data_IF_018452848798
#
_entry.id   IF_018452848798
#
_cell.length_a   1.000
_cell.length_b   1.000
_cell.length_c   1.000
_cell.angle_alpha   90.00
_cell.angle_beta   90.00
_cell.angle_gamma   90.00
#
_symmetry.space_group_name_H-M   'P 1'
#
loop_
_entity.id
_entity.type
_entity.pdbx_description
1 polymer ?
#
# COMPACT_ATOMS: atom_id res chain seq x y z
N UNK A 1 -19.55 0.50 -6.66
CA UNK A 1 -18.38 0.32 -6.65
C UNK A 1 -17.84 -0.72 -5.47
N UNK A 2 -17.41 -1.69 -6.22
CA UNK A 2 -16.49 -2.88 -5.44
C UNK A 2 -15.42 -3.30 -5.30
N UNK A 3 -14.39 -2.74 -4.24
CA UNK A 3 -13.40 -2.85 -4.10
C UNK A 3 -12.89 -3.91 -3.54
N UNK A 4 -11.29 -4.42 -3.60
CA UNK A 4 -11.27 -5.74 -2.84
C UNK A 4 -9.69 -4.90 -2.31
N UNK A 5 -9.63 -4.97 -1.04
CA UNK A 5 -8.63 -4.69 -0.07
C UNK A 5 -7.64 -5.42 0.32
N UNK A 6 -6.36 -5.67 -0.16
CA UNK A 6 -5.26 -6.39 0.51
C UNK A 6 -5.08 -5.78 1.65
N UNK A 7 -5.11 -6.62 2.90
CA UNK A 7 -4.39 -5.66 3.78
C UNK A 7 -3.48 -6.78 4.46
N UNK A 8 -2.70 -6.59 5.33
CA UNK A 8 -1.83 -6.80 6.24
C UNK A 8 -2.33 -7.87 7.28
N UNK A 9 -1.40 -9.06 7.65
CA UNK A 9 -2.05 -10.09 8.82
C UNK A 9 -2.88 -9.02 10.03
N UNK A 10 -3.74 -9.36 10.51
CA UNK A 10 -4.66 -8.99 11.87
C UNK A 10 -3.74 -9.22 13.22
N UNK A 11 -2.41 -9.28 12.92
CA UNK A 11 -1.70 -9.77 14.31
C UNK A 11 -1.30 -8.96 15.40
N UNK A 12 -1.17 -7.62 14.47
CA UNK A 12 -0.75 -6.28 15.49
C UNK A 12 -1.35 -5.24 14.83
N UNK A 13 -1.42 -4.14 16.19
CA UNK A 13 -2.32 -3.18 15.93
C UNK A 13 -2.01 -2.36 14.98
N UNK A 14 -0.35 -2.04 14.54
CA UNK A 14 0.01 -1.76 13.05
C UNK A 14 -0.61 -1.94 12.05
N UNK A 15 -0.70 -3.08 11.85
CA UNK A 15 -1.47 -3.81 10.33
C UNK A 15 -2.92 -3.39 10.56
N UNK A 16 -3.15 -3.12 11.19
CA UNK A 16 -5.09 -2.86 11.58
C UNK A 16 -4.96 -1.59 11.92
N UNK A 17 -4.56 -0.79 12.07
CA UNK A 17 -4.21 0.66 12.17
C UNK A 17 -4.80 1.20 10.35
N UNK A 18 -3.35 0.71 9.85
CA UNK A 18 -3.45 0.64 8.30
C UNK A 18 -4.59 0.15 7.32
N UNK A 19 -5.27 -0.49 7.88
CA UNK A 19 -6.29 -1.50 7.11
C UNK A 19 -7.82 -0.49 7.27
N UNK A 20 -7.87 -0.27 8.80
CA UNK A 20 -9.17 0.76 9.06
C UNK A 20 -8.89 2.50 8.28
N UNK A 21 -7.56 2.82 8.46
CA UNK A 21 -7.36 3.91 7.64
C UNK A 21 -7.61 4.00 6.41
N UNK A 22 -7.06 2.89 5.66
CA UNK A 22 -6.91 3.39 4.19
C UNK A 22 -8.28 2.73 3.65
N UNK A 23 -9.25 1.79 4.45
CA UNK A 23 -10.71 1.60 4.25
C UNK A 23 -11.33 3.37 4.37
N UNK A 24 -11.09 3.89 5.41
CA UNK A 24 -12.04 4.92 5.74
C UNK A 24 -11.65 5.82 4.35
N UNK A 25 -10.43 5.79 4.33
CA UNK A 25 -10.00 7.27 3.09
C UNK A 25 -10.48 6.32 1.63
N UNK A 26 -10.54 5.20 1.68
CA UNK A 26 -11.18 5.08 0.49
C UNK A 26 -12.50 5.10 0.16
N UNK A 27 -13.40 4.73 1.96
CA UNK A 27 -14.77 5.48 2.01
C UNK A 27 -15.35 6.65 1.45
N UNK A 28 -14.12 7.69 2.16
CA UNK A 28 -14.30 9.02 2.08
C UNK A 28 -14.64 9.79 0.44
N UNK A 29 -13.58 8.94 -0.24
CA UNK A 29 -13.02 9.49 -1.73
C UNK A 29 -14.38 8.82 -2.71
N UNK A 30 -15.06 7.52 -2.22
CA UNK A 30 -16.23 6.90 -2.55
C UNK A 30 -17.17 6.12 -1.97
N UNK A 31 -18.14 7.01 -1.31
CA UNK A 31 -19.24 6.56 -0.39
C UNK A 31 -19.80 5.45 -0.70
N UNK A 32 -20.25 5.37 -1.91
CA UNK A 32 -21.14 4.01 -2.61
C UNK A 32 -20.42 3.32 -2.71
N UNK A 33 -18.93 3.00 -2.03
CA UNK A 33 -18.19 2.07 -2.29
C UNK A 33 -18.57 0.67 -1.37
N UNK A 34 -18.27 -0.41 -1.85
CA UNK A 34 -18.44 -1.68 -0.79
C UNK A 34 -17.19 -2.53 -0.64
N UNK A 35 -16.11 -2.38 0.35
CA UNK A 35 -15.42 -3.15 0.71
C UNK A 35 -15.24 -4.50 1.16
N UNK A 36 -14.55 -5.16 0.62
CA UNK A 36 -14.28 -6.37 1.04
C UNK A 36 -12.61 -6.81 1.04
N UNK A 37 -12.24 -7.18 2.07
CA UNK A 37 -11.12 -7.16 3.00
C UNK A 37 -10.59 -8.50 2.51
N UNK A 38 -9.17 -8.72 1.76
CA UNK A 38 -8.58 -10.20 1.81
C UNK A 38 -7.04 -10.09 2.04
N UNK A 39 -6.51 -10.78 2.93
CA UNK A 39 -5.39 -11.31 3.26
C UNK A 39 -4.15 -11.35 2.51
N UNK A 40 -3.42 -10.00 2.23
CA UNK A 40 -2.29 -10.40 1.12
C UNK A 40 -1.21 -11.52 1.08
N UNK A 41 -1.22 -11.72 2.27
CA UNK A 41 -0.13 -12.73 2.58
C UNK A 41 -0.78 -14.55 2.32
N UNK A 42 -1.70 -14.30 2.20
CA UNK A 42 -2.42 -15.97 1.41
C UNK A 42 -2.58 -15.86 0.24
N UNK A 43 -2.59 -16.93 -0.45
CA UNK A 43 -2.46 -17.43 -1.88
C UNK A 43 -4.47 -17.35 -1.73
N UNK A 44 -4.99 -16.56 -3.09
CA UNK A 44 -6.02 -16.01 -3.54
C UNK A 44 -6.98 -16.76 -4.95
N UNK A 45 -6.22 -17.95 -4.82
CA UNK A 45 -7.25 -18.49 -5.74
C UNK A 45 -8.32 -19.12 -5.59
N UNK A 46 -9.06 -19.32 -4.44
CA UNK A 46 -10.17 -19.55 -3.76
C UNK A 46 -10.89 -18.53 -3.65
N UNK A 47 -10.70 -17.20 -4.14
CA UNK A 47 -11.42 -16.07 -3.90
C UNK A 47 -11.12 -15.35 -4.99
N UNK A 48 -10.69 -15.69 -6.31
CA UNK A 48 -9.91 -15.19 -7.11
C UNK A 48 -11.76 -14.57 -7.88
N UNK A 49 -12.47 -15.89 -8.18
CA UNK A 49 -13.81 -15.15 -8.54
C UNK A 49 -14.47 -13.97 -8.00
N UNK A 50 -14.29 -13.95 -6.96
CA UNK A 50 -15.10 -12.75 -5.98
C UNK A 50 -13.97 -11.51 -6.37
N UNK A 51 -12.65 -11.53 -6.62
CA UNK A 51 -11.48 -10.76 -6.77
C UNK A 51 -11.98 -9.83 -8.07
N UNK A 52 -12.57 -10.96 -9.20
CA UNK A 52 -12.48 -10.30 -10.14
C UNK A 52 -13.91 -9.90 -10.87
N UNK A 53 -14.63 -9.74 -9.66
CA UNK A 53 -16.10 -9.06 -9.50
C UNK A 53 -15.66 -7.63 -8.84
N UNK A 54 -14.67 -7.38 -8.64
CA UNK A 54 -14.05 -5.70 -7.75
C UNK A 54 -13.52 -5.03 -9.29
N UNK A 55 -13.92 -4.08 -8.97
CA UNK A 55 -13.68 -2.84 -10.33
C UNK A 55 -12.09 -2.64 -10.08
N UNK A 56 -11.73 -2.71 -8.62
CA UNK A 56 -10.22 -2.44 -8.03
C UNK A 56 -9.87 -3.45 -7.14
N UNK A 57 -8.76 -4.13 -7.15
CA UNK A 57 -7.51 -4.04 -5.69
C UNK A 57 -6.70 -3.44 -5.77
N UNK A 58 -6.66 -3.16 -4.17
CA UNK A 58 -5.89 -2.18 -3.53
C UNK A 58 -5.09 -3.17 -2.41
N UNK A 59 -4.01 -2.69 -2.27
CA UNK A 59 -2.84 -3.11 -1.82
C UNK A 59 -2.90 -1.94 -0.46
N UNK A 60 -3.43 -2.70 0.46
CA UNK A 60 -3.53 -1.29 2.01
C UNK A 60 -2.39 -0.93 2.74
N UNK A 61 -1.14 -0.83 2.37
CA UNK A 61 0.21 0.06 2.85
C UNK A 61 0.94 -1.69 3.54
N UNK A 62 1.84 -1.08 4.68
CA UNK A 62 2.51 -1.68 5.46
C UNK A 62 3.40 -2.47 4.57
N UNK A 63 4.40 -3.25 5.22
CA UNK A 63 5.76 -3.81 4.31
C UNK A 63 5.52 -4.51 3.40
N UNK A 64 6.12 -4.23 2.11
CA UNK A 64 5.63 -4.86 0.75
C UNK A 64 6.62 -4.70 -0.04
N UNK A 65 7.64 -3.81 -0.65
CA UNK A 65 8.84 -3.39 -1.01
C UNK A 65 9.76 -4.18 -0.78
N UNK A 66 9.66 -5.50 -1.59
CA UNK A 66 11.18 -6.62 -0.87
C UNK A 66 11.32 -7.41 -2.52
N UNK A 67 12.93 -7.85 -2.40
CA UNK A 67 13.39 -8.36 -3.39
C UNK A 67 12.65 -9.67 -3.85
N UNK A 68 12.19 -10.49 -3.21
CA UNK A 68 11.17 -11.60 -3.31
C UNK A 68 9.73 -11.25 -3.42
N UNK A 69 8.51 -10.10 -3.97
CA UNK A 69 7.49 -9.58 -3.01
C UNK A 69 6.58 -10.78 -3.53
N UNK A 70 6.81 -10.94 -4.71
CA UNK A 70 5.38 -12.29 -5.40
C UNK A 70 6.92 -12.87 -5.63
N UNK A 71 6.10 -14.45 -6.05
CA UNK A 71 4.98 -14.74 -5.21
C UNK A 71 5.18 -15.00 -4.11
N UNK A 72 6.51 -15.08 -3.36
CA UNK A 72 7.06 -15.34 -1.57
C UNK A 72 5.92 -14.71 -0.94
N UNK A 73 6.61 -13.36 -0.42
CA UNK A 73 5.44 -12.42 0.16
C UNK A 73 4.08 -12.23 -0.12
N UNK A 74 3.71 -12.06 -1.69
CA UNK A 74 2.17 -11.66 -1.53
C UNK A 74 2.07 -13.02 -2.95
N UNK A 75 1.49 -14.19 -2.18
CA UNK A 75 1.42 -15.30 -3.53
C UNK A 75 0.05 -14.83 -4.43
N UNK A 76 -1.06 -13.95 -4.54
CA UNK A 76 -1.89 -13.62 -4.61
C UNK A 76 -2.50 -15.09 -5.41
N UNK A 77 -2.33 -14.80 -6.95
CA UNK A 77 -2.22 -16.13 -7.90
C UNK A 77 -1.27 -16.49 -8.30
N UNK A 78 -1.64 -17.72 -9.00
CA UNK A 78 -0.25 -18.46 -9.56
C UNK A 78 0.17 -17.39 -11.04
N UNK A 79 -0.96 -17.03 -11.90
CA UNK A 79 -0.74 -16.27 -13.05
C UNK A 79 -1.49 -14.84 -13.02
N UNK A 80 -0.64 -13.86 -12.91
CA UNK A 80 -1.38 -12.06 -12.40
C UNK A 80 -1.59 -12.04 -13.49
N UNK A 81 -2.35 -12.54 -15.14
CA UNK A 81 -3.05 -12.46 -16.15
C UNK A 81 -4.65 -12.56 -15.47
N UNK A 82 -4.41 -13.55 -14.78
CA UNK A 82 -6.12 -14.13 -14.42
C UNK A 82 -6.72 -12.99 -13.44
N UNK A 83 -5.72 -12.08 -12.58
CA UNK A 83 -6.17 -11.42 -11.91
C UNK A 83 -6.49 -9.87 -13.01
N UNK A 84 -8.26 -9.87 -13.32
CA UNK A 84 -8.48 -9.07 -14.28
C UNK A 84 -8.64 -7.37 -14.42
N UNK A 85 -9.09 -6.89 -12.40
CA UNK A 85 -9.21 -5.92 -12.13
C UNK A 85 -7.81 -5.19 -11.86
N UNK A 86 -7.74 -3.77 -11.84
CA UNK A 86 -6.60 -3.05 -12.25
C UNK A 86 -6.25 -3.21 -10.44
N UNK A 87 -4.64 -3.13 -10.16
CA UNK A 87 -4.21 -3.60 -8.78
C UNK A 87 -3.32 -2.27 -8.32
N UNK A 88 -3.36 -1.25 -7.40
CA UNK A 88 -2.97 -0.69 -7.09
C UNK A 88 -2.14 -0.57 -5.88
N UNK A 89 -1.17 0.11 -5.32
CA UNK A 89 -0.94 0.10 -3.91
C UNK A 89 -0.64 1.85 -3.12
N UNK A 90 -1.38 1.14 -2.20
CA UNK A 90 -1.20 2.45 -1.29
C UNK A 90 -0.22 2.78 -0.40
N UNK A 91 0.63 3.52 -0.54
CA UNK A 91 1.63 3.61 0.65
C UNK A 91 2.08 2.08 1.19
N UNK A 92 2.77 1.29 0.37
CA UNK A 92 3.11 0.32 0.80
C UNK A 92 5.27 0.39 1.31
N UNK A 93 5.97 -0.13 1.81
CA UNK A 93 7.08 0.35 2.65
C UNK A 93 7.73 -1.02 2.53
N UNK A 94 9.57 -0.56 2.55
CA UNK A 94 10.89 -1.41 2.08
C UNK A 94 10.61 -1.90 4.11
N UNK A 95 10.95 -3.33 4.05
CA UNK A 95 11.28 -3.47 5.52
C UNK A 95 12.94 -3.64 5.34
N UNK A 96 13.51 -2.54 5.53
CA UNK A 96 14.82 -2.27 5.55
C UNK A 96 15.66 -3.01 7.28
N UNK A 97 16.07 -3.78 7.47
CA UNK A 97 16.93 -4.20 8.94
C UNK A 97 18.08 -2.91 9.00
N UNK A 98 18.66 -2.12 7.94
CA UNK A 98 19.78 -1.50 7.86
C UNK A 98 19.36 -0.27 7.49
N UNK A 99 19.64 0.81 7.81
CA UNK A 99 19.97 1.71 7.11
C UNK A 99 20.85 2.16 5.60
N UNK A 100 21.47 1.26 5.66
CA UNK A 100 22.63 1.19 4.92
C UNK A 100 21.87 0.52 3.41
N UNK A 101 20.96 0.20 3.26
CA UNK A 101 19.99 -0.94 1.90
C UNK A 101 19.62 0.45 1.10
N UNK A 102 20.60 1.32 0.15
CA UNK A 102 19.88 1.99 -0.92
C UNK A 102 19.21 1.53 -2.21
N UNK A 103 19.34 0.11 -2.18
CA UNK A 103 18.50 -0.57 -3.59
C UNK A 103 17.98 -1.93 -3.21
N UNK A 104 16.66 -2.37 -3.78
CA UNK A 104 16.28 -3.33 -3.84
C UNK A 104 16.73 -4.35 -5.35
N UNK A 105 17.25 -5.19 -5.38
CA UNK A 105 17.07 -6.06 -6.76
C UNK A 105 16.06 -7.11 -6.11
N UNK A 106 15.17 -6.61 -7.32
CA UNK A 106 13.98 -7.79 -7.44
C UNK A 106 13.95 -8.93 -8.35
N UNK A 107 13.39 -10.55 -8.42
CA UNK A 107 13.34 -11.12 -8.79
C UNK A 107 12.37 -10.56 -9.79
N UNK A 108 12.91 -11.59 -11.08
CA UNK A 108 11.92 -11.43 -11.82
C UNK A 108 10.54 -11.49 -11.50
N UNK A 109 10.40 -12.67 -11.35
CA UNK A 109 8.74 -12.63 -10.45
C UNK A 109 8.43 -11.43 -10.06
N UNK A 110 8.84 -10.58 -9.08
CA UNK A 110 8.44 -9.77 -8.21
C UNK A 110 8.31 -8.60 -9.13
N UNK A 111 8.76 -8.56 -10.53
CA UNK A 111 8.98 -7.82 -11.28
C UNK A 111 7.68 -7.43 -12.15
N UNK A 112 7.27 -8.70 -12.56
CA UNK A 112 6.17 -8.51 -13.11
C UNK A 112 4.33 -7.89 -12.07
N UNK A 113 4.75 -8.28 -11.23
CA UNK A 113 3.93 -7.28 -10.40
C UNK A 113 4.46 -6.22 -10.35
N UNK A 114 5.42 -5.62 -10.11
CA UNK A 114 5.65 -4.22 -10.30
C UNK A 114 5.44 -3.66 -11.66
N UNK A 115 5.16 -4.46 -12.49
CA UNK A 115 5.05 -3.45 -13.91
C UNK A 115 3.55 -3.92 -13.67
N UNK A 116 2.91 -4.75 -13.28
CA UNK A 116 1.14 -4.76 -13.42
C UNK A 116 0.87 -3.46 -12.51
N UNK A 117 1.42 -3.31 -10.97
CA UNK A 117 1.10 -2.16 -10.27
C UNK A 117 1.32 -1.11 -11.15
N UNK A 118 2.65 -0.59 -11.73
CA UNK A 118 2.89 0.22 -12.53
C UNK A 118 2.21 0.93 -14.46
N UNK A 119 1.75 -0.33 -14.80
CA UNK A 119 0.58 -0.59 -15.88
C UNK A 119 -0.86 -0.01 -15.33
N UNK A 120 -1.44 -0.35 -14.29
CA UNK A 120 -2.57 -0.25 -13.96
C UNK A 120 -2.68 1.20 -13.37
N UNK A 121 -1.44 1.94 -12.27
CA UNK A 121 -1.77 2.60 -11.36
C UNK A 121 -1.45 3.69 -11.82
N UNK A 122 -0.28 3.64 -13.04
CA UNK A 122 0.74 4.78 -13.49
C UNK A 122 2.05 5.16 -12.18
N UNK A 123 1.63 5.11 -10.69
CA UNK A 123 2.49 5.46 -9.71
C UNK A 123 2.58 4.23 -8.96
N UNK A 124 3.90 3.85 -8.41
CA UNK A 124 4.13 2.90 -7.43
C UNK A 124 4.25 3.73 -6.01
N UNK A 125 2.84 3.46 -5.03
CA UNK A 125 3.01 4.35 -3.91
C UNK A 125 3.73 3.85 -2.75
N UNK A 126 4.58 5.12 -2.27
CA UNK A 126 5.36 4.72 -1.06
C UNK A 126 4.94 5.27 0.33
N UNK A 127 5.27 4.59 1.41
CA UNK A 127 4.93 5.40 2.40
C UNK A 127 5.94 6.42 3.26
N UNK A 128 6.93 6.41 3.09
CA UNK A 128 7.99 6.85 3.10
C UNK A 128 8.98 7.59 2.38
N UNK A 129 10.04 8.65 3.05
CA UNK A 129 11.02 9.31 1.94
C UNK A 129 12.07 7.89 2.16
N UNK A 130 12.43 6.91 3.16
CA UNK A 130 13.53 5.80 2.91
C UNK A 130 12.36 5.34 1.61
N UNK A 131 11.68 4.47 1.87
CA UNK A 131 11.13 3.63 0.66
C UNK A 131 11.34 4.39 -0.24
N UNK A 132 11.17 5.62 -0.45
CA UNK A 132 11.23 6.37 -2.12
C UNK A 132 11.91 6.70 -2.83
N UNK A 133 13.18 7.02 -1.65
CA UNK A 133 15.07 7.10 -2.04
C UNK A 133 15.41 5.55 -2.64
N UNK A 134 14.95 4.24 -1.85
CA UNK A 134 15.05 3.06 -2.40
C UNK A 134 14.85 2.43 -3.56
N UNK A 135 13.67 3.16 -3.76
CA UNK A 135 12.86 2.51 -4.45
C UNK A 135 13.26 3.46 -6.08
N UNK A 136 13.43 4.61 -6.16
CA UNK A 136 14.33 5.22 -7.35
C UNK A 136 15.88 5.06 -7.28
N UNK A 137 16.91 4.55 -6.43
CA UNK A 137 18.00 3.82 -6.65
C UNK A 137 17.98 2.49 -7.29
N UNK A 138 16.74 1.59 -7.35
CA UNK A 138 16.48 0.71 -7.34
C UNK A 138 16.14 1.09 -8.82
N UNK A 139 15.94 1.49 -9.56
CA UNK A 139 15.62 1.96 -10.89
C UNK A 139 14.20 2.00 -11.67
N UNK A 140 12.99 2.04 -10.50
CA UNK A 140 11.84 2.09 -10.47
C UNK A 140 11.66 3.71 -11.02
N UNK A 141 10.76 4.24 -12.14
CA UNK A 141 10.10 4.75 -12.33
C UNK A 141 8.49 5.65 -11.66
N UNK A 142 8.46 6.51 -11.81
CA UNK A 142 7.13 7.19 -11.08
C UNK A 142 6.68 6.90 -10.26
N UNK A 143 7.81 6.95 -8.54
CA UNK A 143 7.36 6.39 -7.71
C UNK A 143 6.90 7.53 -6.94
N UNK A 144 5.90 7.49 -6.08
CA UNK A 144 5.03 8.92 -5.65
C UNK A 144 4.85 8.73 -3.79
N UNK A 145 5.17 9.13 -3.33
CA UNK A 145 5.30 9.02 -1.75
C UNK A 145 3.96 9.70 -1.18
N UNK A 146 2.97 8.55 -0.83
CA UNK A 146 1.81 8.64 -0.77
C UNK A 146 1.49 8.58 0.89
N UNK A 147 2.59 8.68 1.65
CA UNK A 147 2.36 8.09 3.15
C UNK A 147 1.71 6.78 3.33
N UNK A 148 2.06 6.56 4.84
CA UNK A 148 1.55 5.40 5.63
C UNK A 148 -0.08 5.99 5.73
N UNK A 149 -1.18 5.18 5.32
CA UNK A 149 -2.32 5.32 5.82
C UNK A 149 -3.14 5.18 6.96
N UNK A 150 -1.91 4.82 8.07
CA UNK A 150 -1.95 5.17 9.46
C UNK A 150 -2.35 6.27 9.88
N UNK A 151 -1.28 7.35 8.70
CA UNK A 151 -1.22 8.67 9.31
C UNK A 151 -2.74 9.41 8.56
N UNK A 152 -3.50 8.75 7.80
CA UNK A 152 -4.83 9.46 7.16
C UNK A 152 -5.73 9.62 8.33
N UNK A 153 -5.52 10.46 8.79
CA UNK A 153 -6.97 10.77 9.98
C UNK A 153 -7.95 12.19 9.06
N UNK A 154 -8.84 11.37 9.07
CA UNK A 154 -9.77 12.37 8.03
C UNK A 154 -10.19 14.05 8.75
N UNK A 155 -10.48 13.96 10.34
CA UNK A 155 -10.48 15.00 10.87
C UNK A 155 -9.40 15.73 10.23
N UNK A 156 -8.31 15.39 9.92
CA UNK A 156 -6.94 16.41 9.52
C UNK A 156 -6.60 16.41 8.05
N UNK A 157 -7.05 15.77 7.43
CA UNK A 157 -6.63 15.42 5.61
C UNK A 157 -6.84 16.83 4.84
N UNK A 158 -7.51 17.86 5.99
CA UNK A 158 -8.11 18.82 4.86
C UNK A 158 -7.46 20.26 5.92
N UNK A 159 -6.40 19.58 6.79
CA UNK A 159 -6.01 20.88 7.50
C UNK A 159 -4.59 21.31 6.73
N UNK A 160 -4.84 22.45 6.35
CA UNK A 160 -3.65 22.70 5.14
C UNK A 160 -2.11 23.23 6.25
N UNK A 161 -2.14 22.99 7.23
CA UNK A 161 -0.44 23.31 7.98
C UNK A 161 -0.85 22.95 9.42
N UNK A 162 -0.01 22.39 9.68
CA UNK A 162 0.56 21.32 10.96
C UNK A 162 1.69 23.15 12.04
N UNK A 163 1.99 23.62 10.91
CA UNK A 163 2.58 25.14 11.51
C UNK A 163 1.52 26.08 12.61
N UNK A 164 0.05 25.68 11.94
CA UNK A 164 -0.70 26.41 13.32
C UNK A 164 -1.57 25.81 14.60
N UNK A 165 -0.84 24.34 14.82
CA UNK A 165 -1.30 23.44 15.69
C UNK A 165 0.64 23.82 16.52
N UNK A 166 1.59 23.85 15.75
CA UNK A 166 2.78 24.16 16.25
C UNK A 166 2.98 25.73 16.73
N UNK A 167 2.04 26.34 15.96
CA UNK A 167 2.34 28.05 16.36
C UNK A 167 1.23 28.23 17.86
N UNK A 168 0.04 27.31 18.09
CA UNK A 168 -0.50 27.76 18.99
C UNK A 168 0.25 26.73 20.01
N UNK A 169 1.24 26.34 20.79
CA UNK A 169 1.85 25.81 21.68
C UNK A 169 1.27 24.42 22.06
N UNK A 170 0.20 23.81 21.23
CA UNK A 170 0.18 22.26 21.53
C UNK A 170 0.70 21.29 21.92
N UNK A 171 2.18 21.21 21.02
CA UNK A 171 2.56 20.23 20.99
C UNK A 171 3.87 20.80 22.06
N UNK A 172 3.64 20.47 23.20
CA UNK A 172 5.13 20.36 24.49
C UNK A 172 5.74 20.02 24.59
N UNK A 173 5.67 18.49 24.15
CA UNK A 173 6.93 17.63 24.36
C UNK A 173 6.19 15.87 23.48
N UNK A 174 6.68 15.84 22.37
CA UNK A 174 7.06 14.42 22.40
C UNK A 174 7.88 13.84 23.01
N UNK A 175 7.63 13.06 23.39
CA UNK A 175 8.64 11.64 24.15
C UNK A 175 9.02 10.58 23.47
#
# INVERSE_FOLDING_TARGET
MKIALLTGAFKNAGDYLITERAEALLMHRYPSATISRYERNRNLESVLEDLNKSEVVVFAGGPGWLSNMYPEKFPLVSDLSELVPPVFALGMGCKTKNEKINRIAFSSQSELLIERLYNDGFHLGCRDVLTYRVLKESGLKNVLMTGCPAWYDLEYVHQTSLRSALAEGYVKKIA
#
